data_IF_866449895699
#
_entry.id   IF_866449895699
#
_cell.length_a   1.000
_cell.length_b   1.000
_cell.length_c   1.000
_cell.angle_alpha   90.00
_cell.angle_beta   90.00
_cell.angle_gamma   90.00
#
_symmetry.space_group_name_H-M   'P 1'
#
loop_
_entity.id
_entity.type
_entity.pdbx_description
1 polymer ?
#
# COMPACT_ATOMS: atom_id res chain seq x y z
N UNK A 1 -20.56 1.47 11.94
CA UNK A 1 -20.81 2.64 12.12
C UNK A 1 -19.58 3.75 12.41
N UNK A 2 -19.75 3.64 14.23
CA UNK A 2 -18.93 4.37 14.97
C UNK A 2 -17.84 4.46 14.37
N UNK A 3 -17.03 3.44 13.92
CA UNK A 3 -15.38 3.92 13.56
C UNK A 3 -15.52 4.22 12.52
N UNK A 4 -16.53 4.25 11.06
CA UNK A 4 -16.10 5.05 9.87
C UNK A 4 -16.35 6.38 9.80
N UNK A 5 -17.60 6.51 10.54
CA UNK A 5 -17.92 8.27 10.71
C UNK A 5 -16.06 9.13 11.08
N UNK A 6 -15.46 8.90 11.78
CA UNK A 6 -13.96 9.21 12.44
C UNK A 6 -13.03 9.62 11.18
N UNK A 7 -13.58 8.91 10.17
CA UNK A 7 -12.22 9.15 9.11
C UNK A 7 -13.15 10.21 7.91
N UNK A 8 -12.50 10.93 7.75
CA UNK A 8 -12.14 11.89 6.55
C UNK A 8 -13.32 12.15 5.32
N UNK A 9 -13.22 10.87 4.89
CA UNK A 9 -14.25 10.22 3.37
C UNK A 9 -15.67 9.94 3.99
N UNK A 10 -15.61 9.14 4.97
CA UNK A 10 -17.27 8.77 5.66
C UNK A 10 -17.69 9.62 6.52
N UNK A 11 -17.55 10.91 6.75
CA UNK A 11 -18.12 11.53 7.81
C UNK A 11 -19.37 12.55 7.71
N UNK A 12 -19.37 11.94 6.19
CA UNK A 12 -20.77 12.80 5.62
C UNK A 12 -22.21 11.95 5.74
N UNK A 13 -21.25 10.73 6.36
CA UNK A 13 -22.47 9.42 6.43
C UNK A 13 -23.58 9.74 7.47
N UNK A 14 -24.29 10.15 7.56
CA UNK A 14 -24.99 10.62 8.73
C UNK A 14 -26.19 9.68 9.56
N UNK A 15 -26.16 8.80 8.79
CA UNK A 15 -27.22 7.09 9.56
C UNK A 15 -27.05 6.35 8.62
N UNK A 16 -27.10 4.99 8.80
CA UNK A 16 -27.11 3.64 7.94
C UNK A 16 -28.75 2.73 8.75
N UNK A 17 -29.58 2.99 8.14
CA UNK A 17 -31.33 2.57 8.61
C UNK A 17 -31.08 0.83 7.67
N UNK A 18 -31.72 -0.21 8.50
CA UNK A 18 -32.63 -1.12 8.18
C UNK A 18 -33.91 -1.24 7.80
N UNK A 19 -34.63 -0.68 6.91
CA UNK A 19 -36.07 -0.54 7.11
C UNK A 19 -36.57 -2.12 6.66
N UNK A 20 -35.81 -3.17 6.13
CA UNK A 20 -36.45 -4.51 6.11
C UNK A 20 -35.28 -5.51 6.06
N UNK A 21 -35.36 -6.41 6.40
CA UNK A 21 -34.27 -7.33 6.39
C UNK A 21 -32.93 -7.45 5.13
N UNK A 22 -33.55 -6.75 4.09
CA UNK A 22 -33.34 -6.97 2.56
C UNK A 22 -32.69 -5.63 2.39
N UNK A 23 -32.86 -4.77 3.31
CA UNK A 23 -32.72 -2.77 2.16
C UNK A 23 -31.76 -2.26 3.05
N UNK A 24 -31.39 -1.72 3.03
CA UNK A 24 -30.23 -0.76 3.21
C UNK A 24 -30.09 0.31 3.14
N UNK A 25 -30.52 1.82 3.87
CA UNK A 25 -31.01 3.12 3.57
C UNK A 25 -29.44 3.84 3.73
N UNK A 26 -28.82 4.34 3.38
CA UNK A 26 -27.19 5.19 3.92
C UNK A 26 -27.96 6.40 3.47
N UNK A 27 -28.17 7.30 4.62
CA UNK A 27 -28.53 8.91 4.98
C UNK A 27 -26.88 9.70 4.90
N UNK A 28 -27.11 10.59 3.82
CA UNK A 28 -25.35 11.56 3.68
C UNK A 28 -26.36 12.61 4.16
N UNK A 29 -25.06 13.32 4.75
CA UNK A 29 -25.66 15.00 4.39
C UNK A 29 -25.42 15.91 3.69
N UNK A 30 -24.54 15.15 2.60
CA UNK A 30 -24.17 15.75 1.55
C UNK A 30 -24.14 15.42 0.41
N UNK A 31 -24.76 15.08 -0.92
CA UNK A 31 -24.37 13.84 -2.09
C UNK A 31 -22.81 13.46 -1.67
N UNK A 32 -22.51 12.49 -2.43
CA UNK A 32 -21.11 11.64 -2.54
C UNK A 32 -21.35 11.09 -3.95
N UNK A 33 -20.69 11.65 -5.08
CA UNK A 33 -20.37 10.55 -6.20
C UNK A 33 -19.36 9.77 -5.98
N UNK A 34 -18.74 9.69 -5.60
CA UNK A 34 -17.62 8.57 -4.78
C UNK A 34 -18.36 7.76 -3.67
N UNK A 35 -19.66 7.56 -3.60
CA UNK A 35 -19.91 6.62 -2.35
C UNK A 35 -20.05 5.00 -2.87
N UNK A 36 -20.26 5.02 -3.95
CA UNK A 36 -20.08 3.07 -4.49
C UNK A 36 -18.93 2.73 -4.02
N UNK A 37 -17.65 3.94 -4.76
CA UNK A 37 -16.57 3.28 -4.66
C UNK A 37 -15.74 3.21 -3.24
N UNK A 38 -16.47 4.06 -2.40
CA UNK A 38 -15.72 4.09 -0.67
C UNK A 38 -16.77 2.66 -0.33
N UNK A 39 -17.89 2.37 -0.49
CA UNK A 39 -18.15 1.17 0.00
C UNK A 39 -17.72 0.08 -0.43
N UNK A 40 -16.77 0.27 -1.24
CA UNK A 40 -15.92 -0.55 -2.02
C UNK A 40 -14.42 -0.90 -1.43
N UNK A 41 -14.26 -0.04 -0.62
CA UNK A 41 -12.84 0.22 0.35
C UNK A 41 -12.68 -0.85 1.71
N UNK A 42 -11.73 -1.16 1.96
CA UNK A 42 -11.69 -1.51 3.15
C UNK A 42 -12.08 -1.49 3.83
N UNK A 43 -12.04 -0.51 4.84
CA UNK A 43 -12.93 -0.01 5.87
C UNK A 43 -14.46 0.47 5.79
N UNK A 44 -14.82 -0.11 4.50
CA UNK A 44 -16.51 -0.66 4.27
C UNK A 44 -16.86 -1.98 4.38
N UNK A 45 -15.97 -2.74 4.61
CA UNK A 45 -16.40 -4.19 4.88
C UNK A 45 -17.15 -5.03 5.47
N UNK A 46 -17.86 -5.87 4.42
CA UNK A 46 -19.11 -5.98 5.61
C UNK A 46 -18.67 -7.21 6.28
N UNK A 47 -18.75 -7.08 7.78
CA UNK A 47 -18.53 -8.02 8.68
C UNK A 47 -19.82 -8.60 9.70
N UNK A 48 -19.45 -10.14 9.83
CA UNK A 48 -20.57 -10.22 10.81
C UNK A 48 -20.61 -9.02 12.20
N UNK A 49 -21.72 -9.47 12.71
CA UNK A 49 -22.58 -8.68 13.63
C UNK A 49 -21.57 -9.15 14.91
N UNK A 50 -21.45 -9.69 15.43
CA UNK A 50 -20.43 -10.53 16.41
C UNK A 50 -19.02 -11.02 16.26
N UNK A 51 -18.51 -9.89 15.08
CA UNK A 51 -17.06 -10.37 14.68
C UNK A 51 -16.19 -10.16 16.27
N UNK A 52 -16.61 -8.59 16.70
CA UNK A 52 -15.93 -8.45 18.14
C UNK A 52 -15.65 -9.05 18.93
N UNK A 53 -16.71 -10.25 18.78
CA UNK A 53 -16.32 -11.12 20.26
C UNK A 53 -15.73 -12.66 19.90
N UNK A 54 -15.50 -12.59 18.14
CA UNK A 54 -14.96 -13.52 17.72
C UNK A 54 -13.52 -13.93 17.77
N UNK A 55 -12.59 -15.20 19.18
CA UNK A 55 -11.57 -15.17 19.13
C UNK A 55 -10.81 -15.32 18.72
N UNK A 56 -10.64 -15.62 17.28
CA UNK A 56 -10.34 -16.27 16.08
C UNK A 56 -10.44 -14.78 14.85
N UNK A 57 -11.12 -14.14 15.23
CA UNK A 57 -11.55 -13.33 13.79
C UNK A 57 -10.31 -12.62 12.56
N UNK A 58 -9.11 -12.15 14.15
CA UNK A 58 -7.40 -11.39 13.00
C UNK A 58 -7.58 -12.86 12.24
N UNK A 59 -7.13 -13.75 12.89
CA UNK A 59 -6.60 -15.22 12.20
C UNK A 59 -7.40 -16.22 11.29
N UNK A 60 -8.79 -15.49 11.27
CA UNK A 60 -9.71 -16.34 10.47
C UNK A 60 -11.03 -15.48 9.91
N UNK A 61 -10.78 -14.63 9.30
CA UNK A 61 -12.11 -14.01 9.30
C UNK A 61 -12.84 -14.08 8.28
N UNK A 62 -14.31 -13.70 8.44
CA UNK A 62 -15.35 -14.49 7.87
C UNK A 62 -15.99 -13.01 7.36
N UNK A 63 -16.24 -13.24 6.22
CA UNK A 63 -16.40 -12.20 4.81
C UNK A 63 -17.27 -12.58 4.03
N UNK A 64 -18.15 -12.01 3.33
CA UNK A 64 -18.60 -12.86 1.95
C UNK A 64 -18.01 -12.59 0.50
N UNK A 65 -16.64 -13.21 0.37
CA UNK A 65 -16.09 -13.56 -0.15
C UNK A 65 -16.10 -15.25 -1.03
N UNK A 66 -15.80 -15.55 -1.93
CA UNK A 66 -15.69 -16.89 -2.49
C UNK A 66 -15.01 -18.13 -2.14
N UNK A 67 -13.89 -17.10 -0.78
CA UNK A 67 -13.22 -18.21 -0.31
C UNK A 67 -13.16 -17.86 0.91
N UNK A 68 -12.79 -19.29 2.00
CA UNK A 68 -12.67 -19.00 3.31
C UNK A 68 -11.99 -19.36 3.71
N UNK A 69 -10.86 -18.89 4.91
CA UNK A 69 -9.47 -18.97 5.70
C UNK A 69 -9.61 -20.30 6.45
N UNK A 70 -9.10 -21.20 5.93
CA UNK A 70 -8.70 -22.33 6.74
C UNK A 70 -7.42 -22.79 7.33
N UNK A 71 -6.33 -21.93 7.43
CA UNK A 71 -5.42 -21.57 7.91
C UNK A 71 -4.66 -20.62 7.87
N UNK A 72 -4.01 -19.24 8.78
CA UNK A 72 -3.51 -18.75 8.96
C UNK A 72 -2.48 -18.46 9.40
N UNK A 73 -1.20 -18.31 9.68
CA UNK A 73 -0.01 -18.49 10.04
C UNK A 73 1.23 -17.80 9.52
N UNK A 74 2.32 -17.29 10.13
CA UNK A 74 3.21 -16.58 10.25
C UNK A 74 3.61 -16.85 8.46
N UNK A 75 3.71 -17.86 8.23
CA UNK A 75 4.34 -18.44 6.80
C UNK A 75 3.35 -19.57 5.91
N UNK A 76 2.37 -19.36 6.26
CA UNK A 76 1.11 -20.06 5.55
C UNK A 76 -0.37 -19.44 5.48
N UNK A 77 -0.82 -19.29 4.77
CA UNK A 77 -1.76 -19.04 4.37
C UNK A 77 -2.86 -20.33 3.55
N UNK A 78 -3.78 -20.60 4.24
CA UNK A 78 -4.87 -21.76 3.21
C UNK A 78 -5.79 -21.05 3.10
N UNK A 79 -6.82 -20.97 1.57
CA UNK A 79 -7.94 -20.44 1.85
C UNK A 79 -8.92 -21.57 0.70
N UNK A 80 -10.20 -22.04 1.36
CA UNK A 80 -10.52 -23.20 0.26
C UNK A 80 -11.76 -22.39 0.01
N UNK A 81 -12.35 -22.93 -1.24
CA UNK A 81 -13.58 -22.35 -1.97
C UNK A 81 -14.91 -22.50 -1.36
N UNK A 82 -15.56 -21.50 -1.35
CA UNK A 82 -16.71 -21.47 -0.76
C UNK A 82 -17.98 -22.21 -1.26
N UNK A 83 -18.67 -23.32 -1.10
CA UNK A 83 -19.30 -23.93 -1.96
C UNK A 83 -20.88 -23.34 -1.98
N UNK A 84 -21.21 -22.54 -0.37
CA UNK A 84 -22.70 -21.43 -0.39
C UNK A 84 -22.05 -20.45 -0.82
N UNK A 85 -21.09 -19.65 -1.40
CA UNK A 85 -21.35 -18.55 -2.59
C UNK A 85 -22.24 -18.00 -3.08
N UNK A 86 -22.53 -16.77 -2.51
CA UNK A 86 -23.68 -15.87 -3.47
C UNK A 86 -23.53 -16.11 -4.86
N UNK A 87 -22.06 -15.89 -5.47
CA UNK A 87 -22.21 -16.32 -7.40
C UNK A 87 -21.63 -17.24 -7.28
N UNK A 88 -20.70 -16.93 -8.76
CA UNK A 88 -20.52 -18.93 -9.18
C UNK A 88 -19.21 -18.74 -8.42
N UNK A 89 -19.08 -19.82 -8.20
CA UNK A 89 -18.19 -21.08 -6.78
C UNK A 89 -16.57 -20.87 -7.84
N UNK A 90 -15.68 -20.43 -6.92
CA UNK A 90 -14.07 -20.63 -7.47
C UNK A 90 -13.90 -22.12 -8.44
N UNK A 91 -13.53 -22.54 -9.65
CA UNK A 91 -12.87 -23.23 -10.27
C UNK A 91 -11.77 -23.80 -9.37
N UNK A 92 -10.54 -23.14 -8.89
CA UNK A 92 -9.80 -23.93 -8.17
C UNK A 92 -10.22 -23.88 -6.23
N UNK A 93 -10.25 -24.99 -6.05
CA UNK A 93 -11.02 -25.70 -4.34
C UNK A 93 -10.16 -24.88 -3.82
N UNK A 94 -8.83 -25.15 -3.88
CA UNK A 94 -8.13 -24.65 -2.36
C UNK A 94 -6.58 -23.96 -3.55
N UNK A 95 -6.48 -22.99 -2.57
CA UNK A 95 -5.05 -22.10 -2.69
C UNK A 95 -4.07 -22.17 -1.07
N UNK A 96 -3.03 -22.32 -1.64
CA UNK A 96 -1.85 -22.16 -0.67
C UNK A 96 -0.63 -21.57 -0.76
N UNK A 97 -1.02 -20.21 0.45
CA UNK A 97 0.12 -19.17 -0.12
C UNK A 97 1.08 -19.22 1.17
N UNK A 98 2.42 -19.21 0.43
CA UNK A 98 3.71 -19.59 1.70
C UNK A 98 4.77 -18.73 1.42
N UNK A 99 4.61 -18.06 2.25
CA UNK A 99 6.04 -17.18 2.70
C UNK A 99 7.50 -17.73 3.38
N UNK A 100 8.14 -17.63 2.06
CA UNK A 100 9.32 -18.67 2.25
C UNK A 100 10.19 -16.89 2.23
N UNK A 101 10.83 -16.82 3.39
CA UNK A 101 11.76 -15.64 3.72
C UNK A 101 13.31 -15.43 3.14
N UNK A 102 13.45 -16.54 2.34
CA UNK A 102 14.87 -17.10 2.19
C UNK A 102 14.73 -18.29 0.89
N UNK A 103 14.63 -17.78 -0.11
CA UNK A 103 14.81 -18.48 -1.56
C UNK A 103 15.86 -18.16 -2.36
N UNK A 104 17.14 -18.53 -1.93
CA UNK A 104 18.28 -17.87 -2.38
C UNK A 104 18.91 -17.93 -3.60
N UNK A 105 17.64 -18.05 -4.75
CA UNK A 105 17.91 -18.23 -6.41
C UNK A 105 16.87 -17.39 -6.81
N UNK A 106 15.82 -16.86 -5.93
CA UNK A 106 14.18 -16.63 -6.66
C UNK A 106 15.01 -14.56 -6.82
N UNK A 107 14.44 -13.83 -7.10
CA UNK A 107 14.33 -12.76 -7.13
C UNK A 107 13.28 -11.33 -6.29
N UNK A 108 13.68 -10.83 -4.99
CA UNK A 108 12.96 -10.35 -4.04
C UNK A 108 11.94 -9.84 -4.71
N UNK A 109 10.78 -9.87 -4.18
CA UNK A 109 9.81 -9.82 -4.32
C UNK A 109 8.69 -10.16 -5.54
N UNK A 110 9.34 -11.47 -5.90
CA UNK A 110 8.79 -12.46 -6.73
C UNK A 110 7.71 -13.09 -6.42
N UNK A 111 6.81 -13.28 -7.10
CA UNK A 111 5.50 -14.42 -6.71
C UNK A 111 5.24 -15.52 -7.79
N UNK A 112 5.85 -16.52 -6.97
CA UNK A 112 5.35 -17.89 -8.13
C UNK A 112 3.85 -18.39 -7.45
N UNK A 113 3.28 -19.10 -9.05
CA UNK A 113 2.08 -19.62 -8.25
C UNK A 113 2.61 -20.86 -9.49
N UNK A 114 2.21 -21.94 -8.50
CA UNK A 114 2.62 -23.07 -8.51
C UNK A 114 1.37 -23.84 -8.90
N UNK A 115 0.99 -25.09 -9.56
CA UNK A 115 -0.27 -25.60 -9.67
C UNK A 115 0.15 -27.18 -9.94
N UNK A 116 -0.87 -27.98 -10.61
CA UNK A 116 -0.43 -29.16 -10.27
C UNK A 116 1.06 -30.25 -11.41
N UNK A 117 0.70 -29.44 -12.63
CA UNK A 117 1.98 -29.74 -13.30
C UNK A 117 2.24 -28.51 -14.89
N UNK A 118 3.29 -28.75 -15.09
CA UNK A 118 3.74 -27.91 -16.15
C UNK A 118 4.51 -26.96 -16.22
N UNK A 119 5.25 -26.11 -17.89
CA UNK A 119 6.42 -25.57 -17.58
C UNK A 119 6.22 -24.48 -16.88
N UNK A 120 6.77 -23.53 -16.18
CA UNK A 120 6.86 -22.31 -15.54
C UNK A 120 7.18 -21.23 -16.58
N UNK A 121 6.70 -20.08 -16.29
CA UNK A 121 6.34 -18.86 -17.77
C UNK A 121 5.87 -17.79 -16.68
N UNK A 122 6.64 -16.45 -17.03
CA UNK A 122 5.77 -15.23 -16.47
C UNK A 122 4.56 -14.80 -16.93
N UNK A 123 4.13 -15.10 -16.38
CA UNK A 123 2.61 -15.06 -16.56
C UNK A 123 2.42 -13.33 -16.61
N UNK A 124 2.97 -12.27 -16.14
CA UNK A 124 2.37 -10.71 -15.91
C UNK A 124 3.58 -10.20 -15.09
N UNK A 125 4.08 -8.79 -15.95
CA UNK A 125 4.90 -8.06 -15.53
C UNK A 125 4.67 -6.64 -15.38
N UNK A 126 4.36 -6.26 -14.68
CA UNK A 126 4.20 -4.79 -14.50
C UNK A 126 4.53 -3.71 -13.53
N UNK A 127 5.14 -2.43 -14.16
CA UNK A 127 4.97 -1.44 -13.35
C UNK A 127 4.23 -1.25 -12.18
N UNK A 128 4.30 -1.27 -10.94
CA UNK A 128 2.55 -1.13 -10.40
C UNK A 128 2.41 0.71 -10.16
N UNK A 129 1.47 1.17 -9.86
CA UNK A 129 0.63 2.36 -9.59
C UNK A 129 0.73 2.42 -8.48
N UNK A 130 2.19 3.23 -8.08
CA UNK A 130 2.25 3.65 -6.80
C UNK A 130 4.07 4.13 -6.69
N UNK A 131 4.54 4.03 -5.72
CA UNK A 131 5.59 4.06 -5.34
C UNK A 131 6.02 4.02 -3.67
N UNK A 132 7.06 3.90 -3.24
CA UNK A 132 7.85 3.83 -1.61
C UNK A 132 8.13 5.17 -2.05
N UNK A 133 8.03 5.71 -0.68
CA UNK A 133 8.18 6.96 -0.38
C UNK A 133 8.76 7.48 1.39
N UNK A 134 9.72 8.67 1.38
CA UNK A 134 9.31 9.12 2.50
C UNK A 134 8.58 10.05 2.98
N UNK A 135 8.10 10.01 4.30
CA UNK A 135 7.44 10.79 4.96
C UNK A 135 7.97 11.47 5.99
N UNK A 136 8.32 13.17 5.90
CA UNK A 136 8.77 13.72 6.47
C UNK A 136 8.00 14.08 7.76
N UNK A 137 8.00 14.02 9.57
CA UNK A 137 6.82 14.01 10.44
C UNK A 137 6.87 15.60 10.51
N UNK A 138 6.06 16.38 10.53
CA UNK A 138 6.20 18.06 10.93
C UNK A 138 5.75 18.04 12.20
N UNK A 139 5.66 17.20 12.82
CA UNK A 139 5.79 17.07 14.80
C UNK A 139 6.91 17.19 15.19
N UNK A 140 7.93 16.69 14.69
CA UNK A 140 9.38 16.59 15.15
C UNK A 140 10.27 17.61 14.34
N UNK A 141 10.87 18.44 15.27
CA UNK A 141 12.23 19.68 14.61
C UNK A 141 12.97 19.18 13.32
N UNK A 142 12.79 18.18 13.26
CA UNK A 142 14.02 17.97 12.04
C UNK A 142 12.71 17.46 11.03
N UNK A 143 12.01 17.14 11.31
CA UNK A 143 10.78 16.42 9.95
C UNK A 143 10.14 17.48 9.39
N UNK A 144 10.12 18.46 10.56
CA UNK A 144 9.53 19.90 10.27
C UNK A 144 10.59 21.68 9.71
N UNK A 145 11.68 20.69 9.66
CA UNK A 145 12.74 21.83 8.62
C UNK A 145 13.08 21.44 7.44
N UNK A 146 12.67 22.44 6.88
CA UNK A 146 12.60 22.92 5.53
C UNK A 146 14.05 21.96 5.09
N UNK A 147 15.48 22.84 5.26
CA UNK A 147 16.29 22.54 4.89
C UNK A 147 17.02 21.10 5.05
N UNK A 148 16.39 20.38 6.27
CA UNK A 148 16.41 18.70 6.75
C UNK A 148 16.36 18.21 5.47
N UNK A 149 14.54 18.43 4.87
CA UNK A 149 13.73 17.90 4.29
C UNK A 149 14.44 17.64 2.46
N UNK A 150 14.92 19.15 2.77
CA UNK A 150 15.93 19.33 0.59
C UNK A 150 16.81 18.64 0.85
N UNK A 151 17.70 18.69 1.50
CA UNK A 151 18.90 17.99 1.81
C UNK A 151 18.85 16.32 1.84
N UNK A 152 17.75 15.83 2.75
CA UNK A 152 17.90 14.65 2.92
C UNK A 152 17.56 13.55 1.18
N UNK A 153 16.27 14.58 1.01
CA UNK A 153 15.76 14.79 -0.38
C UNK A 153 16.75 14.38 -1.90
N UNK A 154 17.38 15.35 -1.54
CA UNK A 154 18.90 15.50 -2.58
C UNK A 154 19.82 14.35 -2.24
N UNK A 155 19.95 13.53 -1.22
CA UNK A 155 20.95 12.57 -0.65
C UNK A 155 20.75 11.74 -1.12
N UNK A 156 19.56 11.15 -1.07
CA UNK A 156 18.25 10.15 -0.81
C UNK A 156 17.87 10.22 -2.21
N UNK A 157 18.35 10.62 -3.32
CA UNK A 157 17.57 11.06 -4.30
C UNK A 157 17.12 9.53 -5.00
N UNK A 158 15.83 9.38 -5.59
CA UNK A 158 15.79 8.26 -6.49
C UNK A 158 16.60 7.25 -6.99
N UNK A 159 17.54 7.88 -7.83
CA UNK A 159 18.72 7.40 -8.68
C UNK A 159 19.69 6.76 -7.53
N UNK A 160 20.18 7.40 -6.43
CA UNK A 160 21.05 7.37 -5.50
C UNK A 160 20.50 6.00 -5.09
N UNK A 161 19.66 5.69 -4.75
CA UNK A 161 19.18 4.40 -4.07
C UNK A 161 18.91 3.08 -4.91
N UNK A 162 18.50 3.51 -6.11
CA UNK A 162 18.67 2.74 -7.33
C UNK A 162 20.20 1.96 -7.51
N UNK A 163 21.32 3.31 -7.48
CA UNK A 163 22.20 3.10 -7.56
C UNK A 163 23.33 2.22 -6.55
N UNK A 164 22.97 2.42 -5.21
CA UNK A 164 23.22 1.55 -4.08
C UNK A 164 22.66 0.16 -3.98
N UNK A 165 21.43 0.06 -4.89
CA UNK A 165 20.81 -1.30 -4.50
C UNK A 165 21.46 -2.54 -4.87
N UNK A 166 21.27 -3.84 -4.51
CA UNK A 166 21.83 -5.08 -5.17
C UNK A 166 21.62 -5.55 -6.86
N UNK A 167 22.14 -6.02 -7.87
CA UNK A 167 21.79 -6.16 -8.22
C UNK A 167 19.80 -6.66 -8.84
N UNK A 168 19.84 -7.75 -8.12
CA UNK A 168 18.44 -8.65 -7.82
C UNK A 168 17.10 -6.96 -7.80
N UNK A 169 17.61 -5.99 -6.57
CA UNK A 169 17.01 -4.70 -7.06
C UNK A 169 16.90 -3.84 -7.98
N UNK A 170 17.87 -3.79 -8.35
CA UNK A 170 18.25 -2.66 -9.67
C UNK A 170 17.39 -3.35 -10.89
N UNK A 171 16.74 -4.65 -11.30
CA UNK A 171 16.32 -4.90 -11.93
C UNK A 171 14.64 -4.73 -11.89
N UNK A 172 14.57 -4.77 -10.57
CA UNK A 172 13.22 -4.43 -10.28
C UNK A 172 12.46 -3.16 -9.67
N UNK A 173 13.44 -2.51 -9.31
CA UNK A 173 13.41 -0.62 -9.02
C UNK A 173 13.89 0.26 -10.06
N UNK A 174 12.34 1.47 -10.25
CA UNK A 174 12.52 2.27 -10.92
C UNK A 174 12.36 3.62 -10.37
N UNK A 175 13.44 4.78 -10.70
CA UNK A 175 13.22 6.04 -10.02
C UNK A 175 12.29 6.47 -9.91
N UNK A 176 11.77 6.55 -8.55
CA UNK A 176 10.12 7.22 -8.91
C UNK A 176 10.16 9.35 -8.37
N UNK A 177 10.35 10.20 -9.23
CA UNK A 177 9.91 11.66 -8.82
C UNK A 177 8.79 12.34 -8.68
N UNK A 178 7.47 11.12 -8.82
CA UNK A 178 6.45 11.49 -8.64
C UNK A 178 5.58 10.01 -8.11
N UNK A 179 4.28 11.06 -7.40
CA UNK A 179 3.41 9.30 -6.70
C UNK A 179 3.19 7.99 -7.78
N UNK A 180 3.43 8.68 -9.07
CA UNK A 180 3.18 7.51 -10.04
C UNK A 180 3.88 7.76 -11.47
N UNK A 181 4.01 6.68 -11.98
CA UNK A 181 5.31 6.32 -12.90
C UNK A 181 4.92 7.27 -13.81
N UNK A 182 4.17 7.92 -14.12
CA UNK A 182 3.51 8.72 -14.95
C UNK A 182 3.99 10.14 -15.38
N UNK A 183 3.90 10.92 -12.84
CA UNK A 183 4.29 12.12 -12.96
C UNK A 183 5.65 11.75 -12.45
N UNK A 184 6.16 12.88 -13.35
CA UNK A 184 7.66 13.75 -13.13
C UNK A 184 7.23 14.92 -12.78
N UNK A 185 8.43 14.91 -11.22
CA UNK A 185 8.36 16.17 -10.54
C UNK A 185 9.92 16.17 -10.91
N UNK A 186 9.98 17.30 -10.74
CA UNK A 186 11.59 17.98 -10.82
C UNK A 186 12.74 17.64 -9.44
N UNK A 187 13.46 16.95 -10.79
CA UNK A 187 14.75 15.91 -9.29
C UNK A 187 15.82 16.77 -8.74
N UNK A 188 15.61 16.80 -6.97
CA UNK A 188 16.04 17.24 -5.88
C UNK A 188 17.09 18.19 -6.70
N UNK A 189 17.69 19.50 -6.39
CA UNK A 189 18.71 20.22 -6.81
C UNK A 189 19.93 19.83 -5.81
N UNK A 190 20.85 20.55 -6.04
CA UNK A 190 21.99 20.41 -5.10
C UNK A 190 22.21 21.06 -3.36
N UNK A 191 21.71 21.16 -2.70
CA UNK A 191 21.66 21.63 -1.03
C UNK A 191 22.68 21.05 -0.34
N UNK A 192 23.13 21.98 0.62
CA UNK A 192 24.70 22.03 1.10
C UNK A 192 23.42 21.29 2.97
N UNK A 193 24.44 20.16 3.33
CA UNK A 193 24.02 19.59 4.58
C UNK A 193 23.79 20.28 5.82
N UNK A 194 22.54 20.80 6.49
CA UNK A 194 22.53 21.53 7.44
C UNK A 194 23.39 21.85 8.98
N UNK A 195 23.69 22.51 9.32
CA UNK A 195 24.69 22.41 10.50
C UNK A 195 24.05 22.02 11.39
N UNK A 196 24.79 20.70 11.92
CA UNK A 196 24.41 20.55 13.66
C UNK A 196 23.43 19.31 13.21
N UNK A 197 23.14 18.57 12.21
CA UNK A 197 22.45 17.83 11.50
C UNK A 197 23.46 16.20 11.67
N UNK A 198 23.68 15.73 13.22
CA UNK A 198 24.32 14.42 13.15
C UNK A 198 23.56 13.30 13.24
N UNK A 199 22.45 13.28 13.34
CA UNK A 199 21.37 12.18 13.33
C UNK A 199 19.63 12.32 12.87
N UNK A 200 18.94 11.37 12.10
CA UNK A 200 17.88 11.45 12.12
C UNK A 200 17.38 9.54 12.49
N UNK A 201 15.91 9.97 13.00
CA UNK A 201 15.51 8.67 13.08
C UNK A 201 14.24 8.17 11.88
N UNK A 202 14.54 7.12 11.62
CA UNK A 202 13.54 6.61 10.19
C UNK A 202 12.76 5.09 10.90
N UNK A 203 11.60 5.76 10.67
CA UNK A 203 10.23 4.25 11.37
C UNK A 203 9.68 3.82 9.79
N UNK A 204 9.38 2.62 10.12
CA UNK A 204 8.47 1.96 8.98
C UNK A 204 8.04 0.50 9.85
N UNK A 205 7.21 -0.35 9.03
CA UNK A 205 6.53 -1.72 10.15
C UNK A 205 7.24 -2.35 9.65
N UNK A 206 7.14 -3.82 10.74
CA UNK A 206 7.89 -4.59 10.21
C UNK A 206 7.49 -5.40 9.51
N UNK A 207 7.82 -6.68 9.34
CA UNK A 207 7.39 -7.30 8.12
C UNK A 207 7.17 -7.21 6.40
N UNK A 208 7.69 -5.77 6.20
CA UNK A 208 7.93 -5.81 4.98
C UNK A 208 9.63 -5.76 4.68
N UNK A 209 9.83 -6.80 3.80
CA UNK A 209 11.36 -6.67 3.31
C UNK A 209 11.94 -5.77 2.81
N UNK A 210 11.41 -5.13 1.84
CA UNK A 210 11.93 -3.97 0.82
C UNK A 210 11.89 -2.83 1.39
N UNK A 211 10.98 -2.11 2.76
CA UNK A 211 11.19 -1.42 3.73
C UNK A 211 12.70 -1.55 4.38
N UNK A 212 13.26 -2.58 4.74
CA UNK A 212 14.61 -3.51 5.50
C UNK A 212 15.74 -2.88 5.06
N UNK A 213 15.80 -3.40 3.41
CA UNK A 213 16.34 -2.85 2.16
C UNK A 213 16.72 -1.44 2.15
N UNK A 214 15.58 -0.91 1.44
CA UNK A 214 15.77 0.51 1.57
C UNK A 214 16.76 1.13 2.58
N UNK A 215 16.00 1.33 3.91
CA UNK A 215 16.21 1.66 5.22
C UNK A 215 18.05 1.42 5.29
N UNK A 216 18.54 0.36 4.85
CA UNK A 216 19.80 0.02 5.47
C UNK A 216 20.71 0.56 3.71
N UNK A 217 20.24 0.33 2.45
CA UNK A 217 20.82 1.43 1.73
C UNK A 217 20.84 3.33 2.17
N UNK A 218 19.87 3.94 2.63
CA UNK A 218 19.52 5.01 3.40
C UNK A 218 20.62 5.37 4.47
N UNK A 219 20.78 4.09 5.48
CA UNK A 219 21.56 4.16 6.43
C UNK A 219 23.29 4.34 5.84
N UNK A 220 23.36 3.78 4.85
CA UNK A 220 24.88 3.90 4.60
C UNK A 220 25.47 5.45 3.48
N UNK A 221 24.10 5.34 2.99
CA UNK A 221 23.99 6.44 1.87
C UNK A 221 24.35 7.66 3.24
N UNK A 222 23.84 8.07 4.02
CA UNK A 222 23.75 9.12 5.26
C UNK A 222 24.90 8.61 6.25
N UNK A 223 25.86 7.79 6.43
CA UNK A 223 26.91 7.43 7.09
C UNK A 223 27.64 7.99 6.08
N UNK A 224 27.95 7.96 4.81
CA UNK A 224 28.79 8.93 4.06
C UNK A 224 28.95 10.29 4.54
N UNK A 225 27.56 10.66 4.79
CA UNK A 225 27.69 12.35 4.79
C UNK A 225 27.74 12.44 6.47
N UNK A 226 28.11 11.70 7.22
CA UNK A 226 27.96 11.51 8.43
C UNK A 226 26.84 12.12 9.53
N UNK A 227 26.40 11.40 8.91
CA UNK A 227 24.48 11.65 9.52
C UNK A 227 24.40 9.89 9.71
N UNK A 228 24.12 9.67 11.72
CA UNK A 228 23.53 8.35 11.57
C UNK A 228 22.13 8.46 11.36
N UNK A 229 21.72 7.39 11.19
CA UNK A 229 20.48 7.01 10.49
C UNK A 229 19.65 5.70 11.74
N UNK A 230 19.03 6.30 13.07
CA UNK A 230 18.51 5.22 13.31
C UNK A 230 17.02 4.25 13.17
N UNK A 231 17.23 3.55 12.82
CA UNK A 231 16.38 2.41 12.07
C UNK A 231 15.26 2.10 13.51
N UNK A 232 13.98 2.47 13.42
CA UNK A 232 12.82 1.61 13.95
C UNK A 232 11.81 0.84 13.30
N UNK A 233 11.66 -0.52 13.69
CA UNK A 233 10.59 -1.00 13.20
C UNK A 233 9.91 -1.67 14.19
N UNK A 234 8.38 -1.35 13.68
CA UNK A 234 7.45 -1.15 14.98
C UNK A 234 6.10 -1.70 14.25
N UNK A 235 5.18 -2.50 14.93
CA UNK A 235 4.32 -3.18 14.40
C UNK A 235 2.89 -2.49 13.36
N UNK A 236 2.74 -3.24 12.75
CA UNK A 236 1.15 -2.41 11.60
C UNK A 236 0.57 -1.82 12.44
N UNK A 237 -0.06 -2.47 13.64
CA UNK A 237 -1.26 -1.41 14.22
C UNK A 237 -0.54 -0.27 14.72
N UNK A 238 0.95 -0.01 15.32
CA UNK A 238 1.52 0.89 16.04
C UNK A 238 1.73 2.09 14.74
N UNK A 239 1.92 1.70 13.39
CA UNK A 239 2.32 2.55 12.21
C UNK A 239 0.68 2.78 11.75
N UNK A 240 -0.46 1.75 12.19
CA UNK A 240 -1.37 2.54 11.84
C UNK A 240 -2.38 3.44 12.44
N UNK A 241 -1.98 3.39 13.57
CA UNK A 241 -2.22 4.50 14.79
C UNK A 241 -1.84 5.64 14.82
N UNK A 242 -0.35 5.82 13.88
CA UNK A 242 0.61 6.70 13.55
C UNK A 242 0.34 8.34 14.81
N UNK A 243 0.90 7.74 15.76
CA UNK A 243 0.80 8.30 17.42
C UNK A 243 2.55 8.42 17.56
N UNK A 244 3.03 7.65 16.93
CA UNK A 244 4.39 7.65 17.31
C UNK A 244 5.17 8.70 16.36
N UNK A 245 5.98 9.56 16.98
CA UNK A 245 7.28 10.94 16.17
C UNK A 245 8.25 9.69 15.67
N UNK A 246 7.98 9.90 14.42
CA UNK A 246 9.91 10.32 13.69
C UNK A 246 10.06 11.45 13.28
N UNK A 247 11.51 11.33 12.95
CA UNK A 247 11.78 12.37 11.85
C UNK A 247 11.71 12.08 10.33
N UNK A 248 11.34 10.90 10.07
CA UNK A 248 11.07 10.24 8.83
C UNK A 248 10.18 8.75 9.03
N UNK A 249 9.19 8.66 7.97
CA UNK A 249 8.64 7.76 7.84
C UNK A 249 8.85 6.79 6.61
N UNK A 250 9.19 5.52 6.32
CA UNK A 250 9.17 5.07 5.39
C UNK A 250 7.96 4.23 5.12
N UNK A 251 7.36 4.12 3.91
CA UNK A 251 5.77 3.62 3.59
C UNK A 251 6.27 3.80 1.89
N UNK A 252 4.83 2.69 1.54
CA UNK A 252 4.50 2.11 0.57
C UNK A 252 2.97 2.81 0.09
N UNK A 253 2.68 3.04 -0.84
CA UNK A 253 1.62 3.44 -1.79
C UNK A 253 1.38 2.73 -2.70
N UNK A 254 -0.12 1.73 -3.33
CA UNK A 254 -0.70 1.68 -4.53
C UNK A 254 -2.05 2.06 -4.21
N UNK A 255 -2.03 2.55 -5.98
CA UNK A 255 -3.02 2.82 -6.52
C UNK A 255 -3.91 2.31 -6.97
N UNK A 256 -5.38 2.70 -7.14
CA UNK A 256 -6.29 1.58 -8.20
C UNK A 256 -7.13 2.68 -9.21
N UNK A 257 -7.51 1.94 -9.99
CA UNK A 257 -8.57 2.71 -10.73
C UNK A 257 -9.89 2.84 -10.45
N UNK A 258 -10.51 4.03 -10.83
CA UNK A 258 -10.04 5.05 -11.34
C UNK A 258 -9.23 5.92 -10.42
N UNK A 259 -7.86 6.63 -10.89
CA UNK A 259 -6.73 7.69 -10.09
C UNK A 259 -7.76 8.12 -9.26
N UNK A 260 -8.58 9.31 -10.00
CA UNK A 260 -8.54 10.53 -9.40
C UNK A 260 -10.06 9.87 -7.94
N UNK A 261 -10.05 8.49 -8.05
CA UNK A 261 -10.71 8.25 -6.78
C UNK A 261 -9.94 7.63 -5.64
N UNK A 262 -8.58 7.04 -6.12
CA UNK A 262 -8.16 5.68 -5.07
C UNK A 262 -6.70 6.53 -4.52
N UNK A 263 -6.11 7.57 -5.33
CA UNK A 263 -5.17 8.17 -4.86
C UNK A 263 -5.26 8.95 -3.76
N UNK A 264 -6.05 10.14 -3.84
CA UNK A 264 -6.70 10.88 -2.72
C UNK A 264 -7.76 10.23 -1.43
N UNK A 265 -8.21 8.89 -1.87
CA UNK A 265 -9.33 7.73 -1.08
C UNK A 265 -7.57 7.17 0.31
N UNK A 266 -6.82 6.88 -0.75
CA UNK A 266 -5.25 6.11 -0.06
C UNK A 266 -4.76 7.06 0.80
N UNK A 267 -4.65 8.01 0.67
CA UNK A 267 -3.59 9.63 1.15
C UNK A 267 -4.59 9.88 2.40
N UNK A 268 -5.70 9.74 2.26
CA UNK A 268 -6.50 10.41 3.05
C UNK A 268 -7.30 9.35 3.93
N UNK A 269 -7.00 8.02 4.05
CA UNK A 269 -7.42 7.50 5.06
C UNK A 269 -6.21 6.41 5.86
N UNK A 270 -4.95 6.64 5.72
CA UNK A 270 -4.12 6.80 6.30
C UNK A 270 -3.80 7.40 7.54
N UNK A 271 -4.21 6.96 8.80
CA UNK A 271 -4.12 7.98 9.95
C UNK A 271 -2.73 8.51 10.12
N UNK A 272 -1.47 7.98 9.98
CA UNK A 272 -0.17 8.25 10.02
C UNK A 272 -0.37 9.46 8.87
N UNK A 273 -0.24 9.95 8.09
CA UNK A 273 -0.45 10.96 7.15
C UNK A 273 -1.16 12.36 7.56
N UNK A 274 -2.54 11.57 8.31
CA UNK A 274 -3.04 12.87 8.86
C UNK A 274 -2.55 13.75 10.21
N UNK A 275 -1.84 12.70 11.05
CA UNK A 275 -0.58 13.04 11.94
C UNK A 275 0.47 13.68 11.35
N UNK A 276 1.43 13.38 10.47
CA UNK A 276 2.25 13.49 9.92
C UNK A 276 2.36 14.99 9.25
N UNK A 277 0.93 15.41 8.21
CA UNK A 277 0.78 16.39 7.31
C UNK A 277 0.20 17.30 7.86
N UNK A 278 0.80 19.21 7.88
CA UNK A 278 -0.21 19.67 8.36
C UNK A 278 -1.50 20.68 6.96
N UNK A 279 -2.36 19.40 6.84
CA UNK A 279 -3.23 19.49 5.79
C UNK A 279 -4.57 19.43 6.93
N UNK A 280 -5.67 20.44 6.43
CA UNK A 280 -7.08 20.10 6.76
C UNK A 280 -7.72 19.35 5.76
N UNK A 281 -7.64 17.72 5.99
CA UNK A 281 -8.18 16.11 5.36
C UNK A 281 -9.23 16.86 5.48
N UNK A 282 -10.13 17.60 6.35
CA UNK A 282 -12.01 17.03 6.30
C UNK A 282 -12.37 18.45 5.44
N UNK A 283 -11.96 19.67 5.30
CA UNK A 283 -11.82 20.59 4.26
C UNK A 283 -11.69 20.25 2.92
N UNK A 284 -10.13 19.33 2.73
CA UNK A 284 -9.85 18.33 1.11
C UNK A 284 -10.53 17.54 0.58
N UNK A 285 -11.34 16.97 1.68
CA UNK A 285 -12.20 15.81 1.57
C UNK A 285 -13.31 16.32 0.81
N UNK A 286 -14.16 17.29 1.87
CA UNK A 286 -15.43 18.07 0.85
C UNK A 286 -15.08 18.69 -0.58
N UNK A 287 -14.06 19.11 -1.26
CA UNK A 287 -13.55 19.90 -1.95
C UNK A 287 -13.32 18.62 -3.46
N UNK A 288 -12.70 17.36 -2.66
CA UNK A 288 -12.68 16.22 -3.23
C UNK A 288 -13.82 15.82 -4.05
N UNK A 289 -15.08 15.54 -2.64
CA UNK A 289 -16.52 14.91 -3.53
C UNK A 289 -16.82 15.96 -4.29
N UNK A 290 -16.74 17.25 -4.09
CA UNK A 290 -17.30 18.43 -4.61
C UNK A 290 -16.58 18.62 -6.37
N UNK A 291 -15.60 17.60 -6.52
CA UNK A 291 -14.94 17.94 -7.87
C UNK A 291 -14.18 19.25 -7.69
N UNK A 292 -14.00 19.93 -6.71
CA UNK A 292 -13.25 21.46 -6.63
C UNK A 292 -11.69 20.81 -6.86
N UNK A 293 -10.57 19.65 -5.97
CA UNK A 293 -9.85 19.53 -6.02
C UNK A 293 -8.97 18.94 -7.73
N UNK A 294 -8.35 19.88 -7.86
CA UNK A 294 -7.29 19.45 -9.14
C UNK A 294 -6.13 18.31 -8.29
N UNK A 295 -6.62 17.05 -8.25
CA UNK A 295 -5.59 15.76 -7.91
C UNK A 295 -4.07 16.17 -8.16
N UNK A 296 -3.50 16.36 -9.53
CA UNK A 296 -2.49 16.26 -9.83
C UNK A 296 -1.39 17.45 -8.96
N UNK A 297 -2.29 18.66 -9.16
CA UNK A 297 -1.52 19.92 -8.72
C UNK A 297 -1.67 20.00 -6.59
N UNK A 298 -2.24 18.86 -6.30
CA UNK A 298 -2.27 18.91 -4.87
C UNK A 298 -1.23 18.27 -4.66
N UNK A 299 -0.80 16.92 -5.35
CA UNK A 299 0.17 15.92 -5.13
C UNK A 299 1.43 16.40 -5.49
N UNK A 300 1.35 17.50 -6.28
CA UNK A 300 2.45 17.75 -7.06
C UNK A 300 3.20 18.98 -5.66
N UNK A 301 1.94 19.69 -5.02
CA UNK A 301 2.65 20.57 -3.68
C UNK A 301 2.90 19.67 -2.84
N UNK A 302 2.66 18.32 -2.45
CA UNK A 302 2.58 17.69 -1.40
C UNK A 302 4.48 16.92 -1.85
N UNK A 303 4.90 16.83 -3.27
CA UNK A 303 6.33 16.40 -3.29
C UNK A 303 7.15 17.57 -3.73
N UNK A 304 6.16 18.63 -3.58
CA UNK A 304 7.64 19.78 -4.32
C UNK A 304 7.62 20.63 -2.42
N UNK A 305 7.06 20.51 -1.72
CA UNK A 305 7.07 21.01 -0.12
C UNK A 305 8.40 19.92 0.44
N UNK A 306 8.57 18.83 -0.20
CA UNK A 306 9.48 17.27 0.35
C UNK A 306 8.51 16.78 1.53
N UNK A 307 7.39 16.98 1.52
CA UNK A 307 6.62 16.68 3.11
C UNK A 307 6.29 15.29 3.27
N UNK A 308 6.23 14.93 1.39
CA UNK A 308 6.37 13.14 1.04
C UNK A 308 7.08 13.21 -0.05
N UNK A 309 8.25 12.57 -0.29
CA UNK A 309 8.98 12.05 -1.64
C UNK A 309 9.26 10.74 -1.65
N UNK A 310 8.66 10.60 -2.96
CA UNK A 310 8.55 9.59 -4.21
C UNK A 310 10.27 8.78 -4.12
N UNK A 311 10.46 7.94 -4.00
CA UNK A 311 11.77 7.20 -3.75
C UNK A 311 11.89 6.32 -5.15
N UNK A 312 11.32 5.15 -4.83
CA UNK A 312 11.29 3.85 -6.21
C UNK A 312 9.97 3.66 -6.38
N UNK A 313 9.48 3.19 -7.75
CA UNK A 313 8.69 2.27 -8.67
C UNK A 313 8.90 0.82 -8.68
N UNK A 314 7.73 -0.20 -8.62
CA UNK A 314 8.09 -1.42 -8.56
C UNK A 314 8.02 -1.87 -9.31
N UNK A 315 8.83 -3.13 -10.23
CA UNK A 315 8.45 -3.84 -11.45
C UNK A 315 8.09 -5.13 -10.54
N UNK A 316 6.18 -5.53 -10.59
CA UNK A 316 5.74 -6.56 -10.03
C UNK A 316 6.07 -7.53 -11.33
N UNK A 317 6.71 -8.75 -10.75
CA UNK A 317 6.63 -9.82 -11.68
C UNK A 317 5.93 -11.40 -10.82
N UNK A 318 5.47 -12.09 -12.07
CA UNK A 318 4.23 -13.03 -11.69
C UNK A 318 4.72 -14.29 -12.47
N UNK A 319 5.42 -15.13 -12.02
CA UNK A 319 5.97 -16.17 -12.63
C UNK A 319 4.13 -17.58 -12.07
N UNK A 320 4.18 -18.04 -13.23
CA UNK A 320 2.99 -19.45 -12.57
C UNK A 320 3.73 -20.36 -14.09
N UNK A 321 3.15 -21.57 -14.06
CA UNK A 321 2.16 -22.28 -14.71
C UNK A 321 1.63 -21.91 -16.15
N UNK A 322 1.90 -22.33 -17.65
CA UNK A 322 2.00 -22.41 -18.81
C UNK A 322 0.42 -22.76 -18.93
N UNK A 323 -0.52 -23.71 -18.47
CA UNK A 323 -1.51 -24.13 -18.26
C UNK A 323 -2.29 -23.33 -17.11
N UNK A 324 -2.33 -22.08 -16.13
CA UNK A 324 -2.94 -21.62 -15.83
C UNK A 324 -3.20 -20.08 -16.48
N UNK A 325 -4.91 -19.71 -16.22
CA UNK A 325 -5.51 -19.17 -16.89
C UNK A 325 -6.39 -18.39 -16.09
N UNK A 326 -6.70 -17.17 -16.25
CA UNK A 326 -8.07 -16.06 -16.06
C UNK A 326 -7.07 -15.55 -14.38
N UNK A 327 -6.05 -16.05 -13.92
CA UNK A 327 -5.94 -15.46 -13.13
C UNK A 327 -5.55 -13.60 -13.05
N UNK A 328 -6.38 -12.94 -12.60
CA UNK A 328 -5.70 -11.38 -12.54
C UNK A 328 -5.77 -10.84 -11.33
N UNK A 329 -4.57 -9.83 -11.73
CA UNK A 329 -4.31 -9.07 -10.39
C UNK A 329 -4.67 -7.71 -10.38
N UNK A 330 -5.17 -7.16 -8.89
CA UNK A 330 -5.79 -5.79 -9.23
C UNK A 330 -4.47 -5.17 -9.17
N UNK A 331 -4.56 -3.61 -9.31
CA UNK A 331 -3.16 -2.93 -9.39
C UNK A 331 -2.93 -2.59 -7.56
N UNK A 332 -3.59 -3.37 -6.47
CA UNK A 332 -3.28 -3.12 -5.33
C UNK A 332 -2.37 -4.53 -5.18
N UNK A 333 -1.59 -5.19 -6.44
CA UNK A 333 -1.54 -6.38 -6.31
C UNK A 333 -1.78 -7.74 -5.51
N UNK A 334 -3.59 -7.44 -5.32
CA UNK A 334 -4.26 -8.43 -4.43
C UNK A 334 -4.66 -9.82 -6.05
N UNK A 335 -5.12 -10.65 -5.95
CA UNK A 335 -5.34 -12.08 -6.46
C UNK A 335 -6.46 -12.48 -6.81
N UNK A 336 -7.47 -12.23 -7.93
CA UNK A 336 -8.69 -13.05 -8.17
C UNK A 336 -8.05 -14.50 -8.51
N UNK A 337 -8.17 -15.09 -7.28
CA UNK A 337 -7.94 -16.68 -7.72
C UNK A 337 -9.33 -17.06 -7.99
N UNK A 338 -10.41 -16.58 -8.04
CA UNK A 338 -11.86 -16.91 -8.23
C UNK A 338 -11.98 -17.34 -9.80
N UNK A 339 -11.55 -16.39 -10.58
CA UNK A 339 -11.52 -16.51 -12.25
C UNK A 339 -10.40 -17.18 -12.14
N UNK A 340 -9.41 -17.58 -11.95
CA UNK A 340 -8.38 -18.71 -12.09
C UNK A 340 -8.69 -20.40 -12.12
N UNK A 341 -7.86 -20.63 -13.41
CA UNK A 341 -8.05 -22.12 -13.93
C UNK A 341 -6.87 -22.70 -14.44
N UNK A 342 -7.25 -24.26 -14.27
CA UNK A 342 -5.42 -24.74 -15.21
C UNK A 342 -6.13 -25.38 -16.81
N UNK A 343 -5.79 -24.85 -17.99
CA UNK A 343 -6.17 -25.21 -19.24
C UNK A 343 -5.45 -27.21 -19.26
N UNK A 344 -6.63 -27.98 -19.56
CA UNK A 344 -5.71 -29.37 -20.29
C UNK A 344 -4.76 -29.22 -20.91
N UNK A 345 -3.63 -30.63 -20.46
CA UNK A 345 -2.87 -30.35 -21.63
C UNK A 345 -2.99 -30.14 -22.93
N UNK A 346 -2.49 -29.45 -23.71
CA UNK A 346 -2.52 -29.55 -25.46
C UNK A 346 -2.65 -30.90 -25.64
N UNK A 347 -3.66 -31.13 -26.71
CA UNK A 347 -3.68 -33.02 -27.42
C UNK A 347 -2.18 -33.09 -28.12
N UNK A 348 -1.91 -34.40 -27.49
CA UNK A 348 -0.65 -34.48 -28.58
C UNK A 348 -0.66 -34.71 -30.09
#
# INVERSE_FOLDING_TARGET
LKRINTLPLYSHIADIVSPTPWTLDIHLTQPDRWLPLLLGQVPAMILPREWETLSNFASHPIGTGPYAVIRNSTNQLKIQAFDDFFGYRALIDEVNVWVLPEIADEPAGGLMLKGPQGEEKEIESRLEEGCYYLLFDSRTHRGANQQVRDWVSYVLSPTNLVYFAEEQYQQLWFPAYGLLPRWHHARPTHCEKPAGLESLTLTFYQDHIEHRVIAGIMQQILASHQVTLEIKEISYDQWHEGEIESDIWLNSANFTLPLDFSLFAHLCEVPLLQHCLPIDWQADAARWRNGEMNLANWCQQLVASKAMVPLIHHWLIIQGQRSMRGLRMNPLGWFDFKSAWFAPPDPE
#
